data_IF_612412844192
#
_entry.id   IF_612412844192
#
_cell.length_a   1.000
_cell.length_b   1.000
_cell.length_c   1.000
_cell.angle_alpha   90.00
_cell.angle_beta   90.00
_cell.angle_gamma   90.00
#
_symmetry.space_group_name_H-M   'P 1'
#
loop_
_entity.id
_entity.type
_entity.pdbx_description
1 polymer ?
#
# COMPACT_ATOMS: atom_id res chain seq x y z
N UNK A 1 48.85 -2.05 46.29
CA UNK A 1 47.52 -1.30 46.37
C UNK A 1 47.12 -0.48 44.31
N UNK A 2 46.26 -1.25 44.21
CA UNK A 2 45.23 -0.56 43.38
C UNK A 2 46.04 0.15 41.83
N UNK A 3 44.40 0.17 40.56
CA UNK A 3 43.98 0.34 39.34
C UNK A 3 45.32 0.61 38.21
N UNK A 4 44.84 -0.77 37.48
CA UNK A 4 44.08 -0.56 36.68
C UNK A 4 44.03 0.55 35.34
N UNK A 5 44.27 0.05 34.65
CA UNK A 5 43.30 0.44 33.26
C UNK A 5 44.10 0.82 31.74
N UNK A 6 43.35 0.48 30.37
CA UNK A 6 43.15 1.47 29.51
C UNK A 6 44.60 1.90 28.38
N UNK A 7 44.66 1.03 27.39
CA UNK A 7 44.88 1.68 25.92
C UNK A 7 44.65 0.31 25.15
N UNK A 8 43.55 -0.52 25.09
CA UNK A 8 42.07 0.39 24.16
C UNK A 8 42.39 -0.04 22.62
N UNK A 9 43.02 -1.03 22.11
CA UNK A 9 41.99 -0.58 20.88
C UNK A 9 42.06 0.28 19.81
N UNK A 10 43.35 -0.09 19.24
CA UNK A 10 43.73 0.61 18.12
C UNK A 10 43.97 0.29 16.70
N UNK A 11 43.15 -0.80 16.83
CA UNK A 11 42.82 -1.07 15.06
C UNK A 11 41.62 -1.64 14.99
N UNK A 12 40.08 -1.40 15.13
CA UNK A 12 38.94 -1.69 14.61
C UNK A 12 38.35 0.08 14.37
N UNK A 13 38.74 0.65 13.56
CA UNK A 13 38.17 1.96 13.27
C UNK A 13 38.34 2.28 11.91
N UNK A 14 37.96 0.48 11.13
CA UNK A 14 37.47 0.14 9.92
C UNK A 14 35.38 -0.45 9.83
N UNK A 15 35.16 -0.37 10.80
CA UNK A 15 33.50 -0.94 10.36
C UNK A 15 32.49 -0.17 10.49
N UNK A 16 32.14 -0.19 8.86
CA UNK A 16 31.38 0.00 8.29
C UNK A 16 30.19 1.57 8.26
N UNK A 17 31.33 2.54 7.29
CA UNK A 17 30.40 3.23 6.63
C UNK A 17 30.50 2.31 5.01
N UNK A 18 29.51 1.71 5.28
CA UNK A 18 29.08 0.85 3.67
C UNK A 18 27.49 0.69 4.01
N UNK A 19 27.00 0.92 3.12
CA UNK A 19 25.24 1.22 2.95
C UNK A 19 24.72 2.04 3.92
N UNK A 20 24.55 3.37 3.43
CA UNK A 20 23.41 4.28 3.47
C UNK A 20 23.03 4.65 2.01
N UNK A 21 23.43 4.08 0.96
CA UNK A 21 23.10 4.22 -0.13
C UNK A 21 21.79 3.55 -0.51
N UNK A 22 20.77 4.07 0.53
CA UNK A 22 19.22 4.15 -0.55
C UNK A 22 18.53 5.18 0.20
N UNK A 23 18.53 6.28 -0.34
CA UNK A 23 17.78 6.86 -0.85
C UNK A 23 16.69 6.19 -2.40
N UNK A 24 15.72 5.59 -2.06
CA UNK A 24 15.05 5.27 -2.81
C UNK A 24 14.34 6.78 -2.86
N UNK A 25 14.35 7.97 -3.26
CA UNK A 25 13.45 9.31 -3.11
C UNK A 25 12.03 8.68 -3.27
N UNK A 26 11.37 9.23 -2.01
CA UNK A 26 9.90 9.38 -1.83
C UNK A 26 9.49 10.28 -2.35
N UNK A 27 8.45 10.74 -2.77
CA UNK A 27 7.45 11.40 -3.17
C UNK A 27 6.18 11.53 -2.22
N UNK A 28 5.93 12.95 -1.17
CA UNK A 28 5.21 13.38 -0.71
C UNK A 28 4.23 13.48 -1.59
N UNK A 29 2.46 12.69 -1.74
CA UNK A 29 1.39 12.94 -2.51
C UNK A 29 0.67 13.54 -1.44
N UNK A 30 0.47 14.87 -1.53
CA UNK A 30 -1.10 15.54 -0.67
C UNK A 30 -2.50 15.81 -1.54
N UNK A 31 -3.49 15.62 -1.04
CA UNK A 31 -4.83 16.12 -1.63
C UNK A 31 -5.69 16.61 -1.02
N UNK A 32 -6.31 17.33 -1.29
CA UNK A 32 -7.24 18.22 -0.69
C UNK A 32 -8.29 17.62 -0.53
N UNK A 33 -8.59 17.14 0.72
CA UNK A 33 -10.03 16.21 0.63
C UNK A 33 -11.27 16.61 1.78
N UNK A 34 -12.92 16.36 0.92
CA UNK A 34 -13.89 16.95 1.82
C UNK A 34 -14.86 16.23 2.16
N UNK A 35 -15.36 15.70 3.29
CA UNK A 35 -16.09 14.73 4.00
C UNK A 35 -17.10 15.13 5.25
N UNK A 36 -18.31 14.07 4.84
CA UNK A 36 -19.27 14.41 6.05
C UNK A 36 -19.65 13.94 6.97
N UNK A 37 -18.99 13.17 7.76
CA UNK A 37 -19.27 12.55 9.21
C UNK A 37 -18.62 10.95 8.77
N UNK A 38 -18.61 10.84 7.48
CA UNK A 38 -17.64 9.71 7.31
C UNK A 38 -17.04 9.95 5.11
N UNK A 39 -15.50 9.96 5.47
CA UNK A 39 -15.25 10.23 4.04
C UNK A 39 -14.47 8.59 3.80
N UNK A 40 -14.54 8.15 2.46
CA UNK A 40 -13.91 7.01 1.97
C UNK A 40 -13.46 7.64 0.71
N UNK A 41 -12.00 7.25 1.06
CA UNK A 41 -11.12 7.67 -0.25
C UNK A 41 -10.67 6.18 -0.53
N UNK A 42 -10.83 6.35 -2.25
CA UNK A 42 -10.42 5.42 -3.05
C UNK A 42 -8.98 5.17 -3.47
N UNK A 43 -8.18 4.44 -3.60
CA UNK A 43 -6.69 4.47 -4.16
C UNK A 43 -7.25 3.58 -5.33
N UNK A 44 -6.33 4.05 -6.20
CA UNK A 44 -5.89 3.35 -7.32
C UNK A 44 -5.18 2.33 -7.32
N UNK A 45 -5.11 1.11 -7.90
CA UNK A 45 -4.16 0.16 -7.18
C UNK A 45 -3.01 0.05 -7.85
N UNK A 46 -2.87 0.83 -8.85
CA UNK A 46 -0.94 1.34 -9.27
C UNK A 46 -0.73 2.16 -8.07
N UNK A 47 -0.99 3.09 -8.13
CA UNK A 47 -1.33 4.06 -7.15
C UNK A 47 -0.36 3.48 -5.42
N UNK A 48 -1.83 2.70 -5.20
CA UNK A 48 -1.21 1.82 -4.15
C UNK A 48 -0.30 1.25 -3.64
N UNK A 49 -0.19 -0.25 -4.74
CA UNK A 49 0.80 -0.63 -4.84
C UNK A 49 2.22 0.26 -4.67
N UNK A 50 2.83 1.39 -5.03
CA UNK A 50 3.59 2.72 -4.63
C UNK A 50 3.53 2.87 -3.57
N UNK A 51 2.44 2.88 -2.49
CA UNK A 51 2.39 3.49 -1.60
C UNK A 51 3.39 3.04 -0.33
N UNK A 52 4.49 3.80 0.40
CA UNK A 52 4.89 2.97 1.61
C UNK A 52 4.32 3.01 2.65
N UNK A 53 3.79 1.69 3.20
CA UNK A 53 3.11 0.61 3.95
C UNK A 53 3.44 2.19 5.41
N UNK A 54 1.86 2.29 6.00
CA UNK A 54 2.06 3.16 7.39
C UNK A 54 2.08 4.70 6.96
N UNK A 55 2.83 5.27 5.90
CA UNK A 55 2.70 6.44 5.32
C UNK A 55 1.51 7.33 5.28
N UNK A 56 0.39 6.36 5.06
CA UNK A 56 -1.09 7.28 4.67
C UNK A 56 -1.48 7.81 6.20
N UNK A 57 -1.76 9.23 5.90
CA UNK A 57 -1.96 10.15 6.94
C UNK A 57 -3.18 10.96 6.59
N UNK A 58 -4.15 11.59 7.65
CA UNK A 58 -4.92 12.38 7.59
C UNK A 58 -4.44 13.79 7.95
N UNK A 59 -4.56 14.66 8.03
CA UNK A 59 -3.99 15.84 7.96
C UNK A 59 -4.78 17.21 8.25
N UNK A 60 -5.22 17.88 9.50
CA UNK A 60 -6.58 19.09 9.11
C UNK A 60 -8.02 18.38 10.29
N UNK A 61 -8.68 18.22 10.31
CA UNK A 61 -9.64 17.92 11.28
C UNK A 61 -9.38 17.25 11.75
N UNK A 62 -9.62 16.94 13.26
CA UNK A 62 -9.68 15.38 14.16
C UNK A 62 -10.77 14.89 13.76
N UNK A 63 -10.32 13.41 13.79
CA UNK A 63 -11.17 12.29 13.51
C UNK A 63 -10.96 11.18 14.19
N UNK A 64 -12.12 10.44 14.89
CA UNK A 64 -12.28 9.15 15.48
C UNK A 64 -11.45 8.01 15.44
N UNK A 65 -11.67 8.03 14.30
CA UNK A 65 -11.22 6.53 13.59
C UNK A 65 -10.21 6.67 11.91
N UNK A 66 -9.46 6.15 11.57
CA UNK A 66 -8.99 5.77 10.39
C UNK A 66 -9.02 4.42 10.05
N UNK A 67 -9.51 3.94 9.40
CA UNK A 67 -9.54 2.70 8.87
C UNK A 67 -8.66 2.39 7.21
N UNK A 68 -7.72 1.78 6.75
CA UNK A 68 -7.34 0.94 6.16
C UNK A 68 -7.99 -0.27 5.50
N UNK A 69 -9.01 -0.23 4.55
CA UNK A 69 -9.62 -1.42 4.11
C UNK A 69 -9.52 -2.07 2.77
N UNK A 70 -9.10 -2.93 2.54
CA UNK A 70 -9.17 -3.98 1.36
C UNK A 70 -10.46 -4.17 0.84
N UNK A 71 -10.75 -3.50 -0.74
CA UNK A 71 -12.37 -4.08 -0.77
C UNK A 71 -11.74 -4.99 -1.71
N UNK A 72 -12.59 -6.49 -1.62
CA UNK A 72 -12.66 -7.01 -2.69
C UNK A 72 -13.74 -7.78 -3.62
N UNK A 73 -14.61 -6.68 -3.17
CA UNK A 73 -16.24 -6.33 -4.05
C UNK A 73 -16.50 -7.62 -5.54
N UNK A 74 -15.01 -7.55 -6.22
CA UNK A 74 -15.03 -7.89 -7.39
C UNK A 74 -14.92 -9.25 -8.13
N UNK A 75 -14.31 -10.53 -6.54
CA UNK A 75 -14.04 -11.93 -5.95
C UNK A 75 -15.97 -11.71 -5.54
N UNK A 76 -16.77 -11.52 -5.73
CA UNK A 76 -17.43 -11.84 -5.44
C UNK A 76 -18.64 -13.10 -6.13
N UNK A 77 -19.00 -14.21 -6.63
CA UNK A 77 -18.96 -14.90 -7.58
C UNK A 77 -18.17 -15.78 -8.25
N UNK A 78 -16.87 -15.69 -7.38
CA UNK A 78 -15.38 -15.84 -8.56
C UNK A 78 -15.71 -17.25 -7.97
N UNK A 79 -15.18 -18.25 -8.64
CA UNK A 79 -14.89 -19.59 -9.00
C UNK A 79 -13.63 -19.87 -8.20
N UNK A 80 -13.25 -20.83 -7.31
CA UNK A 80 -11.74 -21.01 -6.91
C UNK A 80 -11.88 -22.38 -5.95
N UNK A 81 -10.65 -23.04 -6.66
CA UNK A 81 -10.23 -24.28 -5.64
C UNK A 81 -9.73 -23.76 -4.82
N UNK A 82 -10.05 -23.87 -3.33
CA UNK A 82 -9.23 -24.36 -2.02
C UNK A 82 -8.44 -25.24 -1.68
N UNK A 83 -6.96 -25.37 -1.64
CA UNK A 83 -6.23 -26.61 -1.02
C UNK A 83 -6.51 -26.68 0.53
N UNK A 84 -7.65 -27.77 0.71
CA UNK A 84 -7.80 -28.45 2.07
C UNK A 84 -6.49 -29.36 2.90
N UNK A 85 -5.86 -28.43 3.87
CA UNK A 85 -5.23 -29.11 4.48
C UNK A 85 -5.37 -30.25 5.50
N UNK A 86 -5.83 -31.67 4.77
CA UNK A 86 -6.09 -32.84 5.43
C UNK A 86 -4.52 -33.15 5.40
N UNK A 87 -4.64 -33.61 6.99
CA UNK A 87 -3.27 -34.69 7.38
C UNK A 87 -3.50 -36.12 6.52
N UNK A 88 -4.17 -36.44 5.80
CA UNK A 88 -3.80 -37.31 4.75
C UNK A 88 -4.26 -37.20 3.32
N UNK A 89 -4.45 -36.27 2.69
CA UNK A 89 -4.03 -35.78 1.67
C UNK A 89 -4.46 -34.51 1.01
N UNK A 90 -4.34 -34.03 -0.03
CA UNK A 90 -4.70 -32.43 -0.50
C UNK A 90 -6.17 -32.85 -1.08
N UNK A 91 -7.09 -33.15 -0.39
CA UNK A 91 -8.42 -32.44 -0.55
C UNK A 91 -8.39 -30.95 -1.38
N UNK A 92 -9.00 -30.94 -2.74
CA UNK A 92 -9.17 -29.73 -3.30
C UNK A 92 -10.37 -29.54 -3.16
N UNK A 93 -11.26 -28.07 -2.74
CA UNK A 93 -12.17 -28.33 -2.91
C UNK A 93 -12.82 -27.09 -3.76
N UNK A 94 -13.61 -27.68 -4.93
CA UNK A 94 -14.12 -26.56 -5.75
C UNK A 94 -15.28 -25.13 -5.00
N UNK A 95 -15.08 -24.52 -5.04
CA UNK A 95 -16.07 -23.24 -4.09
C UNK A 95 -16.60 -22.10 -4.99
N UNK A 96 -17.44 -20.61 -4.97
CA UNK A 96 -17.79 -19.87 -5.20
C UNK A 96 -17.56 -18.90 -3.74
N UNK A 97 -17.31 -17.82 -3.89
CA UNK A 97 -16.91 -16.80 -3.01
C UNK A 97 -17.94 -16.37 -3.08
N UNK A 98 -18.91 -16.17 -1.52
CA UNK A 98 -20.05 -15.43 -1.79
C UNK A 98 -19.73 -14.42 -1.21
N UNK A 99 -18.99 -14.05 0.27
CA UNK A 99 -18.26 -12.64 0.64
C UNK A 99 -16.94 -12.64 0.56
N UNK A 100 -16.33 -12.17 -0.51
CA UNK A 100 -15.06 -11.78 -0.33
C UNK A 100 -14.13 -11.18 1.10
N UNK A 101 -15.08 -10.54 1.44
CA UNK A 101 -14.35 -9.39 2.91
C UNK A 101 -14.20 -10.69 4.25
N UNK A 102 -15.35 -11.65 4.06
CA UNK A 102 -14.85 -12.41 5.69
C UNK A 102 -13.92 -14.00 5.08
N UNK A 103 -13.98 -13.78 3.37
CA UNK A 103 -13.45 -14.96 2.59
C UNK A 103 -14.41 -16.49 2.94
N UNK A 104 -15.95 -16.34 2.87
CA UNK A 104 -17.00 -16.75 3.08
C UNK A 104 -17.39 -17.36 1.66
N UNK A 105 -17.14 -19.22 1.55
CA UNK A 105 -17.57 -19.68 0.37
C UNK A 105 -18.25 -20.79 0.48
N UNK A 106 -18.70 -21.23 -0.42
CA UNK A 106 -19.31 -22.03 -0.81
C UNK A 106 -18.97 -22.97 -1.36
N UNK A 107 -18.82 -24.41 -1.07
CA UNK A 107 -18.59 -25.29 -1.74
C UNK A 107 -19.80 -26.10 -3.18
N UNK A 108 -19.48 -26.17 -4.02
CA UNK A 108 -20.21 -26.32 -5.45
C UNK A 108 -20.91 -27.42 -5.26
N UNK A 109 -20.65 -28.63 -4.82
CA UNK A 109 -21.29 -30.07 -4.42
C UNK A 109 -21.99 -29.63 -3.30
N UNK A 110 -21.28 -29.85 -2.48
CA UNK A 110 -22.43 -30.02 -1.34
C UNK A 110 -22.99 -28.77 -0.79
N UNK A 111 -23.20 -27.99 -1.57
CA UNK A 111 -23.65 -26.24 -1.17
C UNK A 111 -23.61 -25.40 0.49
N UNK A 112 -22.39 -26.64 1.14
CA UNK A 112 -21.91 -26.09 2.62
C UNK A 112 -21.25 -24.50 2.46
N UNK A 113 -21.21 -23.90 3.48
CA UNK A 113 -20.84 -22.66 3.72
C UNK A 113 -19.36 -22.84 4.74
N UNK A 114 -18.24 -22.34 4.21
CA UNK A 114 -17.00 -22.69 4.84
C UNK A 114 -16.02 -21.28 4.61
N UNK A 115 -15.34 -21.11 5.71
CA UNK A 115 -14.67 -19.90 6.02
C UNK A 115 -13.17 -20.86 5.23
N UNK A 116 -12.21 -19.41 4.59
CA UNK A 116 -10.94 -19.71 4.68
C UNK A 116 -9.46 -18.93 4.59
N UNK A 117 -9.01 -19.00 4.45
CA UNK A 117 -7.78 -17.56 4.62
C UNK A 117 -7.25 -17.49 3.06
N UNK A 118 -7.47 -16.36 2.63
CA UNK A 118 -7.04 -15.98 1.33
C UNK A 118 -6.17 -16.64 0.54
N UNK A 119 -4.92 -16.63 1.62
CA UNK A 119 -3.60 -17.35 0.84
C UNK A 119 -3.83 -18.75 0.17
N UNK A 120 -4.91 -19.59 1.00
CA UNK A 120 -4.63 -21.42 0.45
C UNK A 120 -5.68 -21.56 -0.55
N UNK A 121 -6.75 -19.87 -1.49
CA UNK A 121 -7.28 -19.71 -2.53
C UNK A 121 -6.30 -20.03 -3.84
N UNK A 122 -6.87 -20.76 -4.91
CA UNK A 122 -6.44 -20.69 -6.24
C UNK A 122 -7.45 -20.54 -7.17
N UNK A 123 -7.24 -19.37 -8.15
CA UNK A 123 -8.24 -19.05 -8.62
C UNK A 123 -8.25 -19.76 -9.89
N UNK A 124 -9.69 -19.82 -10.66
CA UNK A 124 -10.10 -21.08 -11.52
C UNK A 124 -10.15 -20.00 -12.51
N UNK A 125 -10.49 -18.98 -12.42
CA UNK A 125 -10.60 -17.79 -13.59
C UNK A 125 -9.76 -16.46 -13.18
N UNK A 126 -8.72 -16.16 -14.07
CA UNK A 126 -8.17 -14.61 -13.52
C UNK A 126 -8.98 -13.71 -12.67
N UNK A 127 -9.00 -13.62 -11.47
CA UNK A 127 -9.96 -11.96 -10.92
C UNK A 127 -9.83 -11.00 -11.80
N UNK A 128 -10.58 -10.94 -12.62
CA UNK A 128 -10.62 -9.27 -11.92
C UNK A 128 -9.63 -8.61 -11.57
N UNK A 129 -8.93 -7.32 -11.76
CA UNK A 129 -7.42 -6.90 -11.34
C UNK A 129 -8.26 -5.77 -10.21
N UNK A 130 -9.46 -5.57 -10.04
CA UNK A 130 -10.50 -4.68 -8.86
C UNK A 130 -10.44 -5.23 -7.66
N UNK A 131 -9.01 -5.25 -7.04
CA UNK A 131 -8.88 -5.01 -5.24
C UNK A 131 -8.51 -3.67 -5.63
N UNK A 132 -9.51 -3.16 -4.67
CA UNK A 132 -9.41 -1.66 -4.47
C UNK A 132 -8.82 -1.28 -3.01
N UNK A 133 -8.26 -0.77 -2.60
CA UNK A 133 -8.04 -0.06 -1.26
C UNK A 133 -8.78 1.14 -0.94
N UNK A 134 -9.27 1.32 0.26
CA UNK A 134 -10.08 2.21 0.57
C UNK A 134 -9.34 2.92 1.88
N UNK A 135 -9.38 3.92 2.33
CA UNK A 135 -9.29 4.52 3.15
C UNK A 135 -11.07 5.03 3.52
N UNK A 136 -10.75 4.73 4.99
CA UNK A 136 -12.53 5.38 5.92
C UNK A 136 -11.72 6.17 7.07
N UNK A 137 -12.24 7.36 6.55
CA UNK A 137 -12.34 8.12 7.96
C UNK A 137 -13.48 8.61 8.48
N UNK A 138 -13.40 8.31 9.75
CA UNK A 138 -14.84 8.32 10.30
C UNK A 138 -14.59 9.81 11.33
N UNK A 139 -15.53 10.59 11.37
CA UNK A 139 -15.65 12.57 11.84
C UNK A 139 -16.50 11.77 12.96
N UNK A 140 -16.09 13.42 13.89
CA UNK A 140 -16.56 12.79 15.44
C UNK A 140 -17.84 14.01 15.62
N UNK A 141 -18.81 14.85 14.56
CA UNK A 141 -19.71 14.90 14.00
C UNK A 141 -20.19 14.75 12.56
N UNK A 142 -21.29 13.88 12.93
CA UNK A 142 -21.98 13.37 11.81
C UNK A 142 -22.70 14.40 10.06
N UNK A 143 -22.47 15.45 10.96
CA UNK A 143 -23.14 16.66 10.68
C UNK A 143 -22.75 18.02 9.65
N UNK A 144 -21.44 17.89 10.71
CA UNK A 144 -20.73 18.93 9.99
C UNK A 144 -19.71 18.43 8.75
N UNK A 145 -19.31 19.49 7.73
CA UNK A 145 -18.01 19.41 6.97
C UNK A 145 -16.94 19.60 7.31
N UNK A 146 -16.01 18.83 6.78
CA UNK A 146 -14.82 18.69 6.95
C UNK A 146 -14.12 18.85 5.86
N UNK A 147 -12.58 19.35 5.98
CA UNK A 147 -11.59 19.73 4.99
C UNK A 147 -10.16 18.87 6.03
N UNK A 148 -9.83 18.08 5.07
CA UNK A 148 -8.30 17.93 5.68
C UNK A 148 -7.08 17.43 4.16
N UNK A 149 -5.99 17.36 4.17
CA UNK A 149 -5.21 16.80 3.60
C UNK A 149 -4.95 15.76 3.98
N UNK A 150 -5.06 14.83 3.26
CA UNK A 150 -4.85 13.10 3.14
C UNK A 150 -3.60 13.47 2.22
N UNK A 151 -2.09 12.86 3.10
CA UNK A 151 -0.70 12.77 2.86
C UNK A 151 -0.02 11.19 2.67
N UNK A 152 0.54 11.09 1.62
CA UNK A 152 0.80 9.50 1.71
C UNK A 152 2.17 9.79 0.74
N UNK A 153 3.15 8.77 1.19
CA UNK A 153 4.56 8.74 0.33
C UNK A 153 4.93 7.39 -0.61
N UNK A 154 4.69 7.86 -1.53
CA UNK A 154 5.23 6.72 -2.89
C UNK A 154 6.84 7.14 -3.37
N UNK A 155 6.69 5.34 -3.37
CA UNK A 155 8.16 5.52 -3.98
C UNK A 155 7.91 5.39 -5.42
N UNK A 156 8.65 6.26 -6.43
CA UNK A 156 8.79 6.75 -7.49
C UNK A 156 9.32 5.40 -8.47
N UNK A 157 9.14 4.94 -9.36
CA UNK A 157 9.35 5.18 -10.64
C UNK A 157 9.36 5.97 -11.52
N UNK A 158 10.07 6.73 -11.65
CA UNK A 158 10.30 8.07 -12.48
C UNK A 158 9.52 7.52 -13.73
N UNK A 159 9.05 9.10 -13.91
CA UNK A 159 8.34 8.57 -15.39
C UNK A 159 9.58 9.84 -16.33
N UNK A 160 9.86 8.92 -16.47
CA UNK A 160 11.49 9.57 -17.58
C UNK A 160 10.95 10.65 -18.78
N UNK A 161 9.68 10.85 -18.74
CA UNK A 161 8.96 11.88 -19.87
C UNK A 161 9.19 13.39 -19.11
N UNK A 162 8.92 13.11 -17.49
CA UNK A 162 8.74 14.89 -16.96
C UNK A 162 10.47 14.95 -16.92
N UNK A 163 11.30 14.12 -16.59
CA UNK A 163 12.91 15.16 -16.51
C UNK A 163 13.21 14.75 -17.80
N UNK A 164 13.08 14.66 -18.87
CA UNK A 164 13.64 15.29 -20.48
C UNK A 164 12.74 16.52 -20.57
N UNK A 165 11.86 17.21 -20.12
CA UNK A 165 11.46 18.39 -19.99
C UNK A 165 12.23 19.05 -19.94
N UNK A 166 12.85 19.24 -18.43
CA UNK A 166 13.99 20.25 -17.46
C UNK A 166 15.16 20.19 -18.14
N UNK A 167 15.46 19.22 -18.86
CA UNK A 167 16.97 18.85 -19.51
C UNK A 167 17.07 19.50 -20.47
N UNK A 168 15.77 19.99 -21.47
CA UNK A 168 15.27 20.96 -22.94
C UNK A 168 15.34 22.41 -22.62
N UNK A 169 14.62 22.52 -21.26
CA UNK A 169 14.39 24.06 -20.79
C UNK A 169 15.77 24.45 -20.52
N UNK A 170 16.96 23.75 -20.04
CA UNK A 170 17.98 24.29 -19.60
C UNK A 170 18.74 23.85 -20.29
N UNK A 171 19.01 23.13 -21.53
CA UNK A 171 19.59 23.88 -22.49
C UNK A 171 19.56 24.86 -23.44
N UNK A 172 18.01 25.44 -23.88
CA UNK A 172 17.83 26.45 -24.39
C UNK A 172 18.32 28.25 -23.44
N UNK A 173 18.21 27.81 -22.65
CA UNK A 173 18.39 29.07 -21.57
C UNK A 173 20.23 29.20 -21.89
N UNK A 174 20.77 28.33 -21.60
CA UNK A 174 22.69 28.88 -21.95
C UNK A 174 23.21 28.89 -22.92
N UNK A 175 22.52 28.58 -24.36
CA UNK A 175 22.55 28.99 -25.91
C UNK A 175 21.84 30.80 -25.79
N UNK A 176 20.94 31.12 -25.37
CA UNK A 176 20.39 32.92 -25.36
C UNK A 176 21.31 33.39 -24.84
N UNK A 177 21.88 33.31 -23.43
CA UNK A 177 22.97 34.07 -22.79
C UNK A 177 24.16 33.81 -23.40
N UNK A 178 24.64 33.47 -24.92
CA UNK A 178 25.72 33.57 -25.00
C UNK A 178 25.81 35.00 -26.40
N UNK A 179 24.80 35.46 -26.45
CA UNK A 179 24.42 36.24 -27.85
C UNK A 179 23.81 37.57 -27.56
N UNK A 180 24.36 38.13 -26.41
CA UNK A 180 23.71 39.72 -25.93
C UNK A 180 25.24 40.17 -25.25
#
# INVERSE_FOLDING_TARGET
MFFFYIALICVFKQLFAIDLLIYNSFTELRENEHGKGMLTYSFNNDAYANIISGSISWIGTPFIRQELLRTMSSLKGAKVIVKGSSACGCSTIKATIIDPTSMLLQNEYTKSYFYTDPYSIQYVSTPLNDISYQLKIIFSNKNEAYSGILSYLTTGIYDYSIMMSFIHMKQKSSLNDRNL
#
